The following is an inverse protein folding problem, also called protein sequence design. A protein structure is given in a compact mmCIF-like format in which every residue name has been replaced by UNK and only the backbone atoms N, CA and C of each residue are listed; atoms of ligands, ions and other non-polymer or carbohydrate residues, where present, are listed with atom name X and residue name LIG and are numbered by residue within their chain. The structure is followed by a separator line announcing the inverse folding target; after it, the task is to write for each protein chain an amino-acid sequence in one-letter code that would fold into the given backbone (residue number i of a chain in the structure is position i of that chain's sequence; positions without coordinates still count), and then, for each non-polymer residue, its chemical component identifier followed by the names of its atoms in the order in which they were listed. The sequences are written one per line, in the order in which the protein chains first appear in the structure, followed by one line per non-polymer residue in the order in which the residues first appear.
data_IF_169522674704
#
_entry.id   IF_169522674704
#
_cell.length_a   1.000
_cell.length_b   1.000
_cell.length_c   1.000
_cell.angle_alpha   90.00
_cell.angle_beta   90.00
_cell.angle_gamma   90.00
#
_symmetry.space_group_name_H-M   'P 1'
#
loop_
_entity.id
_entity.type
_entity.pdbx_description
1 polymer ?
#
# COMPACT_ATOMS: atom_id res chain seq x y z
N UNK A 1 -5.16 -20.38 -40.91
CA UNK A 1 -5.88 -20.13 -39.16
C UNK A 1 -5.50 -19.83 -38.32
N UNK A 2 -6.36 -19.05 -37.26
CA UNK A 2 -5.68 -18.28 -35.87
C UNK A 2 -5.03 -18.84 -35.13
N UNK A 3 -3.89 -18.62 -34.43
CA UNK A 3 -2.81 -19.27 -33.84
C UNK A 3 -3.63 -19.70 -32.50
N UNK A 4 -3.96 -20.91 -31.82
CA UNK A 4 -4.97 -20.83 -30.93
C UNK A 4 -4.51 -20.16 -29.62
N UNK A 5 -5.55 -19.83 -29.22
CA UNK A 5 -5.85 -18.93 -27.51
C UNK A 5 -4.79 -19.62 -26.43
N UNK A 6 -3.39 -19.29 -25.99
CA UNK A 6 -2.94 -19.55 -24.74
C UNK A 6 -3.72 -20.07 -23.83
N UNK A 7 -3.63 -21.52 -23.39
CA UNK A 7 -4.10 -21.81 -22.57
C UNK A 7 -4.19 -21.06 -20.97
N UNK A 8 -4.44 -21.37 -20.04
CA UNK A 8 -4.48 -20.82 -19.04
C UNK A 8 -3.76 -22.45 -17.61
N UNK A 9 -2.24 -21.66 -17.15
CA UNK A 9 -1.59 -23.07 -16.34
C UNK A 9 -2.41 -23.08 -15.20
N UNK A 10 -3.43 -23.98 -14.50
CA UNK A 10 -3.88 -23.85 -13.39
C UNK A 10 -3.14 -24.21 -11.82
N UNK A 11 -2.12 -23.55 -11.73
CA UNK A 11 -0.83 -23.44 -10.75
C UNK A 11 -1.24 -22.98 -9.22
N UNK A 12 -2.11 -21.96 -9.64
CA UNK A 12 -2.64 -21.04 -8.65
C UNK A 12 -1.64 -20.07 -8.66
N UNK A 13 -1.76 -19.15 -6.95
CA UNK A 13 -0.56 -18.29 -6.86
C UNK A 13 0.49 -19.04 -6.24
N UNK A 14 1.74 -18.37 -7.13
CA UNK A 14 3.67 -19.11 -5.94
C UNK A 14 3.53 -18.64 -5.29
N UNK A 15 4.37 -19.59 -4.34
CA UNK A 15 4.39 -19.92 -2.65
C UNK A 15 5.37 -18.04 -2.48
N UNK A 16 4.12 -17.31 -1.39
CA UNK A 16 4.88 -15.90 -1.28
C UNK A 16 6.10 -15.73 -0.31
N UNK A 17 6.70 -16.91 0.28
CA UNK A 17 8.04 -17.65 1.31
C UNK A 17 8.69 -16.47 0.25
N UNK A 18 8.77 -17.41 -0.96
CA UNK A 18 9.94 -17.01 -1.98
C UNK A 18 10.17 -15.82 -2.18
N UNK A 19 9.15 -14.70 -2.27
CA UNK A 19 9.07 -13.16 -2.34
C UNK A 19 9.34 -12.17 -1.36
N UNK A 20 9.64 -12.89 -0.20
CA UNK A 20 9.78 -12.52 1.12
C UNK A 20 10.97 -11.37 1.27
N UNK A 21 11.33 -10.46 2.04
CA UNK A 21 12.44 -10.16 2.31
C UNK A 21 13.58 -10.85 3.14
N UNK A 22 14.90 -11.15 2.72
CA UNK A 22 15.44 -12.15 3.76
C UNK A 22 15.40 -12.10 5.05
N UNK A 23 15.62 -11.01 5.96
CA UNK A 23 15.48 -10.95 6.92
C UNK A 23 13.91 -10.86 7.63
N UNK A 24 12.85 -11.01 6.76
CA UNK A 24 11.71 -11.10 7.22
C UNK A 24 11.56 -12.73 7.06
N UNK A 25 12.43 -13.36 6.26
CA UNK A 25 12.15 -14.65 6.02
C UNK A 25 12.91 -15.24 7.28
N UNK A 26 13.85 -15.00 7.51
CA UNK A 26 14.59 -15.90 8.53
C UNK A 26 14.06 -15.40 10.30
N UNK A 27 13.31 -14.38 9.72
CA UNK A 27 12.89 -13.67 11.14
C UNK A 27 11.30 -14.43 11.39
N UNK A 28 10.74 -15.34 10.82
CA UNK A 28 9.27 -15.24 9.87
C UNK A 28 8.79 -16.42 11.36
N UNK A 29 7.45 -15.43 12.15
CA UNK A 29 7.27 -16.06 13.31
C UNK A 29 7.87 -15.74 14.33
N UNK A 30 8.97 -14.70 14.76
CA UNK A 30 9.91 -14.57 15.18
C UNK A 30 10.86 -12.82 16.23
N UNK A 31 9.35 -12.56 15.80
CA UNK A 31 9.46 -10.70 15.87
C UNK A 31 9.08 -10.45 17.61
N UNK A 32 9.87 -9.79 18.46
CA UNK A 32 10.10 -9.12 19.96
C UNK A 32 8.94 -7.54 19.51
N UNK A 33 8.93 -6.97 18.78
CA UNK A 33 8.05 -5.71 18.78
C UNK A 33 7.98 -4.78 17.26
N UNK A 34 7.10 -4.28 17.70
CA UNK A 34 6.97 -3.12 15.99
C UNK A 34 6.85 -1.45 17.14
N UNK A 35 7.47 -0.61 16.31
CA UNK A 35 7.62 0.86 16.93
C UNK A 35 7.53 1.68 15.53
N UNK A 36 6.81 3.15 15.63
CA UNK A 36 6.65 3.52 14.18
C UNK A 36 7.84 5.00 15.44
N UNK A 37 8.93 4.96 13.88
CA UNK A 37 9.56 6.20 14.19
C UNK A 37 9.16 7.38 13.83
N UNK A 38 8.34 7.67 12.86
CA UNK A 38 7.46 8.80 12.21
C UNK A 38 6.71 7.83 11.41
N UNK A 39 5.72 8.82 11.09
CA UNK A 39 4.59 8.87 10.07
C UNK A 39 4.65 8.00 8.88
N UNK A 40 4.31 7.15 8.82
CA UNK A 40 4.96 6.06 7.23
C UNK A 40 5.83 5.25 7.48
N UNK A 41 6.08 5.26 8.64
CA UNK A 41 7.85 4.18 8.98
C UNK A 41 7.24 3.63 10.10
N UNK A 42 7.53 2.00 10.17
CA UNK A 42 7.11 1.46 10.60
C UNK A 42 8.81 0.72 10.80
N UNK A 43 9.11 0.11 12.67
CA UNK A 43 10.41 -0.88 12.62
C UNK A 43 9.69 -1.82 12.99
N UNK A 44 10.29 -3.35 12.64
CA UNK A 44 10.17 -4.27 13.27
C UNK A 44 11.85 -4.85 13.43
N UNK A 45 11.44 -5.36 15.01
CA UNK A 45 12.35 -5.92 15.97
C UNK A 45 12.11 -7.52 15.94
N UNK A 46 12.78 -8.20 15.74
CA UNK A 46 13.25 -9.80 15.86
C UNK A 46 13.32 -9.85 17.29
N UNK A 47 13.01 -11.40 17.66
CA UNK A 47 13.78 -11.91 19.18
C UNK A 47 15.05 -11.34 19.53
N UNK A 48 15.95 -11.91 18.09
CA UNK A 48 17.07 -11.83 17.83
C UNK A 48 17.92 -10.50 17.60
N UNK A 49 17.53 -9.56 17.55
CA UNK A 49 18.30 -7.73 17.24
C UNK A 49 17.97 -7.89 16.23
N UNK A 50 17.64 -8.39 14.96
CA UNK A 50 17.61 -7.56 13.45
C UNK A 50 16.17 -7.00 13.47
N UNK A 51 16.82 -6.24 12.88
CA UNK A 51 15.71 -4.97 12.27
C UNK A 51 15.62 -4.46 11.06
N UNK A 52 14.32 -4.88 10.63
CA UNK A 52 13.74 -3.59 9.42
C UNK A 52 12.78 -2.62 9.70
N UNK A 53 12.73 -1.71 8.46
CA UNK A 53 11.62 -0.85 8.52
C UNK A 53 10.99 -1.05 7.21
N UNK A 54 9.74 -0.61 7.39
CA UNK A 54 8.40 -0.60 6.20
C UNK A 54 8.32 0.85 5.83
N UNK A 55 8.24 1.06 4.86
CA UNK A 55 7.97 2.66 4.48
C UNK A 55 6.42 2.21 4.08
N UNK A 56 5.39 2.75 4.44
CA UNK A 56 4.15 2.81 3.80
C UNK A 56 4.07 3.86 2.82
N UNK A 57 3.84 4.10 1.82
CA UNK A 57 3.10 5.25 1.11
C UNK A 57 1.87 5.07 -0.15
N UNK A 58 0.96 6.09 0.25
CA UNK A 58 0.00 6.00 -0.70
C UNK A 58 -0.03 5.68 -2.46
N UNK A 59 -1.10 5.28 -2.66
CA UNK A 59 -0.98 4.74 -4.88
C UNK A 59 -2.01 5.14 -4.94
N UNK A 60 -2.58 5.36 -6.26
CA UNK A 60 -3.88 5.50 -6.80
C UNK A 60 -4.94 4.22 -7.23
N UNK A 61 -4.27 2.78 -6.34
CA UNK A 61 -5.25 1.97 -6.61
C UNK A 61 -5.22 1.30 -8.25
N UNK A 62 -5.68 1.83 -8.96
CA UNK A 62 -5.69 1.95 -10.52
C UNK A 62 -4.19 2.65 -10.87
N UNK A 63 -3.39 1.83 -11.40
CA UNK A 63 -2.18 2.30 -12.00
C UNK A 63 -1.65 1.63 -13.20
N UNK A 64 -0.85 2.57 -13.65
CA UNK A 64 -0.51 1.78 -15.11
C UNK A 64 0.85 1.27 -14.95
N UNK A 65 1.24 0.59 -16.07
CA UNK A 65 2.68 0.01 -16.04
C UNK A 65 3.51 0.58 -15.30
N UNK A 66 3.30 2.08 -16.35
CA UNK A 66 4.70 2.56 -15.87
C UNK A 66 4.48 2.98 -14.57
N UNK A 67 3.80 3.74 -13.61
CA UNK A 67 3.63 3.79 -12.05
C UNK A 67 4.05 2.65 -11.71
N UNK A 68 3.88 1.09 -11.96
CA UNK A 68 4.60 0.34 -11.27
C UNK A 68 6.14 -0.13 -11.52
N UNK A 69 6.20 0.39 -12.86
CA UNK A 69 7.83 -0.22 -12.99
C UNK A 69 8.86 0.95 -12.13
N UNK A 70 7.80 2.34 -11.74
CA UNK A 70 8.88 3.36 -10.82
C UNK A 70 8.66 2.63 -9.84
N UNK A 71 7.60 2.50 -8.71
CA UNK A 71 7.93 1.74 -7.73
C UNK A 71 8.76 0.77 -7.60
N UNK A 72 9.08 -0.21 -8.95
CA UNK A 72 10.12 -1.31 -8.90
C UNK A 72 11.72 -0.56 -8.63
N UNK A 73 11.78 0.32 -9.35
CA UNK A 73 12.87 0.99 -9.61
C UNK A 73 13.54 1.89 -8.66
N UNK A 74 12.58 2.28 -8.05
CA UNK A 74 12.45 2.87 -5.94
C UNK A 74 13.57 1.94 -5.14
N UNK A 75 12.20 0.78 -4.83
CA UNK A 75 13.18 -0.49 -4.88
C UNK A 75 13.78 -0.89 -4.93
N UNK A 76 14.26 -1.30 -6.17
CA UNK A 76 16.03 -1.50 -6.35
C UNK A 76 16.81 -0.71 -6.04
N UNK A 77 16.59 0.35 -5.73
CA UNK A 77 17.47 1.34 -5.42
C UNK A 77 17.60 1.99 -3.96
N UNK A 78 16.52 1.73 -3.20
CA UNK A 78 15.90 2.26 -2.30
C UNK A 78 15.93 1.21 -1.17
N UNK A 79 15.62 0.16 -1.50
CA UNK A 79 14.74 -0.73 -0.65
C UNK A 79 14.70 -2.17 -0.92
N UNK A 80 15.84 -2.48 -0.84
CA UNK A 80 16.78 -3.61 -0.93
C UNK A 80 15.95 -4.76 -2.37
N UNK A 81 15.03 -4.24 -3.20
CA UNK A 81 14.37 -4.49 -4.14
C UNK A 81 12.84 -5.23 -4.05
N UNK A 82 12.66 -4.98 -2.82
CA UNK A 82 11.21 -5.35 -1.63
C UNK A 82 10.03 -5.19 -2.08
N UNK A 83 8.83 -4.85 -2.02
CA UNK A 83 7.42 -4.43 -1.92
C UNK A 83 6.71 -4.92 -1.58
N UNK A 84 5.29 -4.85 -0.68
CA UNK A 84 3.76 -5.70 -0.73
C UNK A 84 3.05 -4.62 -0.67
N UNK A 85 1.94 -4.83 -0.86
CA UNK A 85 0.25 -4.04 -1.25
C UNK A 85 0.21 -4.30 0.16
N UNK A 86 -0.64 -3.21 0.88
CA UNK A 86 -1.37 -3.47 2.02
C UNK A 86 -3.15 -3.40 1.35
N UNK A 87 -3.54 -3.91 2.00
CA UNK A 87 -5.07 -4.61 2.07
C UNK A 87 -6.05 -3.23 2.01
N UNK A 88 -5.10 -1.65 1.96
CA UNK A 88 -6.13 -0.88 1.14
C UNK A 88 -5.32 -0.17 0.25
N UNK A 89 -4.58 -0.61 -0.33
CA UNK A 89 -3.74 -0.32 -1.30
C UNK A 89 -2.68 0.51 -1.32
N UNK A 90 -2.53 0.76 0.20
CA UNK A 90 -1.30 1.27 0.19
C UNK A 90 0.03 0.92 -0.32
N UNK A 91 1.54 0.77 -1.01
CA UNK A 91 2.43 0.17 -0.55
C UNK A 91 3.43 0.25 0.23
N UNK A 92 3.71 -0.67 0.54
CA UNK A 92 4.95 -1.08 1.87
C UNK A 92 6.42 -1.44 1.12
N UNK A 93 7.30 -0.35 1.04
CA UNK A 93 8.69 -1.04 1.25
C UNK A 93 9.56 -1.65 2.30
N UNK A 94 10.14 -2.49 1.79
CA UNK A 94 11.11 -3.05 2.78
C UNK A 94 12.39 -2.94 2.95
N UNK A 95 13.02 -2.33 3.42
CA UNK A 95 15.01 -2.23 4.17
C UNK A 95 15.30 -2.23 5.51
N UNK A 96 16.37 -3.20 5.23
CA UNK A 96 17.13 -3.96 6.28
C UNK A 96 17.91 -2.90 6.85
N UNK A 97 18.79 -2.04 6.06
CA UNK A 97 19.64 -0.81 6.41
C UNK A 97 18.66 0.32 6.89
N UNK A 98 18.82 0.52 8.02
CA UNK A 98 18.23 2.15 8.48
C UNK A 98 18.29 3.24 8.08
N UNK A 99 19.67 3.43 7.28
CA UNK A 99 19.91 4.51 7.41
C UNK A 99 19.59 5.38 5.87
N UNK A 100 18.92 3.91 5.15
CA UNK A 100 18.59 4.63 3.70
C UNK A 100 16.85 5.08 4.22
N UNK A 101 16.49 4.88 4.76
CA UNK A 101 14.83 5.15 6.02
C UNK A 101 14.43 6.57 5.17
N UNK A 102 15.80 7.43 5.33
CA UNK A 102 14.97 9.31 4.83
C UNK A 102 15.63 8.64 3.47
N UNK A 103 16.69 8.62 2.34
CA UNK A 103 16.41 8.43 0.93
C UNK A 103 15.48 8.15 0.59
N UNK A 104 14.68 6.62 0.97
CA UNK A 104 13.84 6.33 0.34
C UNK A 104 12.33 7.26 0.36
N UNK A 105 12.24 7.64 1.18
CA UNK A 105 10.88 8.36 2.02
C UNK A 105 10.81 10.13 1.10
N UNK A 106 12.34 10.34 0.81
CA UNK A 106 12.68 11.56 -0.41
C UNK A 106 12.10 10.82 -1.66
N UNK A 107 12.92 9.85 -2.27
CA UNK A 107 12.28 9.44 -3.04
C UNK A 107 11.05 8.99 -3.42
N UNK A 108 10.17 8.47 -2.68
CA UNK A 108 8.69 8.15 -2.81
C UNK A 108 8.26 9.55 -2.85
N UNK A 109 8.67 10.84 -2.01
CA UNK A 109 7.66 11.84 -2.00
C UNK A 109 7.87 12.67 -3.33
N UNK A 110 9.25 12.77 -3.81
CA UNK A 110 9.52 13.02 -4.90
C UNK A 110 8.52 12.76 -6.24
N UNK A 111 8.61 11.82 -6.10
CA UNK A 111 7.81 10.52 -7.22
C UNK A 111 6.40 10.38 -7.07
N UNK A 112 5.82 11.56 -5.93
CA UNK A 112 4.41 12.50 -6.04
C UNK A 112 3.83 11.27 -5.04
N UNK A 113 4.27 9.78 -4.61
CA UNK A 113 3.70 9.21 -3.40
C UNK A 113 3.93 9.42 -1.86
N UNK A 114 2.72 9.91 -1.41
CA UNK A 114 2.85 10.62 0.64
C UNK A 114 3.30 9.63 1.10
N UNK A 115 4.22 9.41 1.59
CA UNK A 115 4.49 8.58 3.09
C UNK A 115 3.68 8.77 3.79
N UNK A 116 2.79 8.06 4.55
CA UNK A 116 1.62 7.64 5.68
C UNK A 116 1.13 6.55 5.75
N UNK A 117 -0.29 7.55 6.32
CA UNK A 117 -1.32 6.57 6.18
C UNK A 117 -1.25 5.32 7.31
N UNK A 118 0.01 5.30 8.40
CA UNK A 118 -0.07 4.48 9.69
C UNK A 118 -0.26 5.29 10.55
N UNK A 119 -0.58 4.28 11.81
CA UNK A 119 -1.65 5.16 13.17
C UNK A 119 -2.54 5.69 13.26
N UNK A 120 -2.44 7.22 14.32
CA UNK A 120 -3.55 7.75 13.98
C UNK A 120 -3.87 8.55 13.10
N UNK A 121 -3.88 7.96 11.85
CA UNK A 121 -4.06 9.03 10.86
C UNK A 121 -5.62 8.57 9.80
N UNK A 122 -5.84 9.09 8.45
CA UNK A 122 -6.74 8.35 8.03
C UNK A 122 -5.81 7.93 6.95
N UNK A 123 -5.79 6.28 6.72
CA UNK A 123 -5.34 5.91 5.57
C UNK A 123 -5.72 5.78 4.08
N UNK A 124 -5.44 4.96 3.26
CA UNK A 124 -5.84 5.57 1.49
C UNK A 124 -7.29 4.69 1.76
N UNK A 125 -8.46 5.45 1.30
CA UNK A 125 -9.91 5.10 1.44
C UNK A 125 -9.62 3.78 0.10
N UNK A 126 -10.53 2.70 0.47
CA UNK A 126 -10.77 1.25 -0.16
C UNK A 126 -11.93 1.87 -1.11
N UNK A 127 -11.86 1.66 -2.50
CA UNK A 127 -12.98 1.99 -3.15
C UNK A 127 -12.69 0.77 -4.66
N UNK A 128 -13.79 1.09 -5.76
CA UNK A 128 -13.58 -0.20 -6.31
C UNK A 128 -13.71 0.19 -7.74
N UNK A 129 -14.44 -0.05 -8.49
CA UNK A 129 -14.06 0.40 -10.06
C UNK A 129 -14.94 1.88 -10.57
N UNK A 130 -16.06 2.05 -9.84
CA UNK A 130 -16.97 3.25 -10.31
C UNK A 130 -17.46 3.17 -12.11
N UNK A 131 -17.26 4.54 -12.71
CA UNK A 131 -17.44 4.52 -13.85
C UNK A 131 -16.45 4.11 -14.97
N UNK A 132 -15.54 3.88 -14.23
CA UNK A 132 -14.21 2.83 -14.90
C UNK A 132 -14.35 1.71 -15.73
N UNK A 133 -15.54 0.89 -15.18
CA UNK A 133 -15.32 -0.21 -15.13
C UNK A 133 -16.49 -1.26 -14.77
N UNK A 134 -17.37 -0.29 -14.40
CA UNK A 134 -18.56 -1.11 -13.75
C UNK A 134 -19.86 -0.63 -14.67
N UNK A 135 -20.75 -1.44 -14.56
CA UNK A 135 -21.62 -1.26 -15.42
C UNK A 135 -22.75 -1.03 -14.81
N UNK A 136 -23.25 -1.08 -13.51
CA UNK A 136 -24.13 -0.80 -12.27
C UNK A 136 -23.45 0.27 -11.66
N UNK A 137 -22.65 1.43 -11.45
CA UNK A 137 -22.35 2.45 -10.61
C UNK A 137 -23.61 3.60 -10.70
N UNK A 138 -23.71 3.36 -9.59
CA UNK A 138 -24.46 4.97 -8.86
C UNK A 138 -23.81 6.11 -8.83
N UNK A 139 -22.43 5.93 -8.69
CA UNK A 139 -21.39 7.02 -8.23
C UNK A 139 -19.91 6.66 -9.08
N UNK A 140 -18.94 7.46 -9.14
CA UNK A 140 -17.86 7.22 -9.40
C UNK A 140 -17.34 6.56 -8.31
N UNK A 141 -15.97 5.82 -8.73
CA UNK A 141 -14.93 5.54 -7.26
C UNK A 141 -13.49 6.42 -7.18
N UNK A 142 -13.00 6.43 -8.41
CA UNK A 142 -11.53 7.19 -8.36
C UNK A 142 -11.81 8.81 -8.27
N UNK A 143 -12.67 9.02 -9.32
CA UNK A 143 -12.93 10.39 -8.84
C UNK A 143 -13.43 11.24 -6.81
N UNK A 144 -14.29 10.17 -7.07
CA UNK A 144 -14.69 10.53 -5.14
C UNK A 144 -13.33 10.38 -4.26
N UNK A 145 -12.62 9.64 -4.54
CA UNK A 145 -11.40 8.82 -3.51
C UNK A 145 -10.64 10.18 -4.07
N UNK A 146 -10.00 10.55 -5.32
CA UNK A 146 -9.05 11.64 -5.30
C UNK A 146 -9.93 12.86 -4.75
N UNK A 147 -11.09 13.11 -4.86
CA UNK A 147 -11.30 14.83 -3.85
C UNK A 147 -11.44 14.43 -2.54
N UNK A 148 -11.85 13.37 -1.77
CA UNK A 148 -11.53 13.50 -0.52
C UNK A 148 -10.60 13.31 0.00
N UNK A 149 -9.14 12.63 -0.61
CA UNK A 149 -7.83 12.58 -0.79
C UNK A 149 -6.93 13.39 -0.76
N UNK A 150 -7.59 14.38 -1.37
CA UNK A 150 -6.96 16.16 -1.55
C UNK A 150 -7.25 16.68 -0.58
N UNK A 151 -8.47 16.85 0.09
CA UNK A 151 -8.87 17.56 1.16
C UNK A 151 -8.20 16.29 2.82
N UNK A 152 -8.27 15.35 2.50
CA UNK A 152 -7.52 14.46 3.72
C UNK A 152 -5.63 14.29 3.63
N UNK A 153 -5.65 14.92 2.82
CA UNK A 153 -3.97 14.92 2.53
C UNK A 153 -3.15 14.93 3.89
N UNK A 154 -3.09 16.46 4.71
CA UNK A 154 -2.58 16.16 6.00
C UNK A 154 -2.85 14.95 6.47
N UNK A 155 -3.80 14.66 6.83
CA UNK A 155 -4.41 13.53 8.31
C UNK A 155 -3.84 11.96 7.34
N UNK A 156 -3.53 12.11 6.17
CA UNK A 156 -2.53 11.02 5.96
C UNK A 156 -1.33 11.06 5.95
N UNK A 157 -0.46 12.45 6.00
CA UNK A 157 0.62 12.36 6.12
C UNK A 157 1.20 12.49 7.78
N UNK A 158 0.13 12.58 8.78
CA UNK A 158 0.51 13.07 10.13
C UNK A 158 -0.34 11.96 10.99
N UNK A 159 -0.01 11.85 12.02
CA UNK A 159 -0.55 11.11 13.36
C UNK A 159 -1.02 11.57 14.46
N UNK A 160 -1.64 12.88 14.42
CA UNK A 160 -2.48 13.91 14.89
C UNK A 160 -3.73 13.34 15.56
N UNK A 161 -4.61 12.41 14.78
CA UNK A 161 -5.60 12.13 15.01
C UNK A 161 -5.59 11.62 16.24
N UNK A 162 -7.03 11.52 17.68
CA UNK A 162 -7.18 10.59 18.33
C UNK A 162 -7.06 9.19 18.25
N UNK A 163 -7.77 8.89 17.47
CA UNK A 163 -7.14 7.29 16.84
C UNK A 163 -7.20 7.27 15.25
N UNK A 164 -6.94 5.96 14.69
CA UNK A 164 -7.39 5.50 13.10
C UNK A 164 -8.33 6.00 12.77
N UNK A 165 -8.95 6.09 11.64
CA UNK A 165 -10.06 6.36 11.20
C UNK A 165 -9.64 5.59 9.39
N UNK A 166 -10.72 4.88 9.01
CA UNK A 166 -10.70 4.07 7.74
C UNK A 166 -12.29 4.52 7.04
N UNK A 167 -12.33 5.09 5.84
CA UNK A 167 -12.99 5.64 5.39
C UNK A 167 -13.24 4.51 3.52
N UNK A 168 -14.59 4.52 3.47
CA UNK A 168 -14.32 3.48 2.27
C UNK A 168 -15.49 4.42 1.06
N UNK A 169 -15.38 4.06 0.28
CA UNK A 169 -16.47 4.72 -0.88
C UNK A 169 -17.25 3.10 -1.91
N UNK A 170 -18.22 3.36 -1.80
CA UNK A 170 -18.95 2.35 -3.17
C UNK A 170 -19.73 3.13 -3.99
N UNK A 171 -19.34 2.44 -4.95
CA UNK A 171 -19.83 3.27 -5.80
C UNK A 171 -21.70 2.50 -6.38
N UNK A 172 -21.73 1.99 -5.64
CA UNK A 172 -23.67 1.33 -5.44
C UNK A 172 -23.30 0.15 -4.21
N UNK A 173 -24.81 0.00 -4.23
CA UNK A 173 -25.21 -0.76 -2.42
C UNK A 173 -24.79 -2.14 -3.17
N UNK A 174 -23.61 -2.76 -3.51
CA UNK A 174 -22.97 -4.33 -3.69
C UNK A 174 -22.10 -4.17 -2.78
N UNK A 175 -21.67 -2.69 -2.46
CA UNK A 175 -20.33 -2.93 -1.59
C UNK A 175 -19.14 -3.75 -1.79
N UNK A 176 -18.55 -3.30 -3.34
CA UNK A 176 -17.33 -4.44 -3.38
C UNK A 176 -16.10 -4.40 -2.63
N UNK A 177 -16.34 -3.86 -1.51
CA UNK A 177 -14.68 -2.64 -0.89
C UNK A 177 -14.96 -3.00 0.38
N UNK A 178 -16.02 -3.19 1.19
CA UNK A 178 -15.80 -3.74 2.64
C UNK A 178 -16.33 -2.35 3.29
N UNK A 179 -16.53 -2.63 4.41
CA UNK A 179 -16.59 -1.59 5.24
C UNK A 179 -15.75 -0.65 5.64
N UNK A 180 -15.56 0.54 6.46
CA UNK A 180 -15.02 1.33 7.16
C UNK A 180 -15.63 2.18 8.07
N UNK A 181 -15.37 2.98 9.00
CA UNK A 181 -15.39 3.67 10.33
C UNK A 181 -16.52 4.90 9.42
N UNK A 182 -16.16 5.31 8.00
CA UNK A 182 -17.05 6.46 7.23
C UNK A 182 -17.08 5.62 5.97
N UNK A 183 -18.57 5.21 5.95
CA UNK A 183 -18.88 4.66 4.39
C UNK A 183 -19.64 5.79 3.64
N UNK A 184 -18.95 6.13 2.23
CA UNK A 184 -19.90 6.71 1.21
C UNK A 184 -20.45 5.70 0.16
N UNK A 185 -21.93 6.33 0.07
CA UNK A 185 -22.54 4.96 -0.57
C UNK A 185 -23.46 5.85 -1.83
#
# INVERSE_FOLDING_TARGET
MAQAPRMPIESGCPDPIQYMHPTMRRNYGQWAYHDRPRPGVLRHTSKNNEEIYTVRCGTARQMDVYTIKNLADIADEFADGFVRFTMRSNVEFMVADGSKVDALVSALTEAGFPVGGTGPSVTMISHTQGWLHCDIPGTDASGVVKSLMDEMHEEFTREEMPNRVHMTTSCCQINCGGQGDIALN
#
